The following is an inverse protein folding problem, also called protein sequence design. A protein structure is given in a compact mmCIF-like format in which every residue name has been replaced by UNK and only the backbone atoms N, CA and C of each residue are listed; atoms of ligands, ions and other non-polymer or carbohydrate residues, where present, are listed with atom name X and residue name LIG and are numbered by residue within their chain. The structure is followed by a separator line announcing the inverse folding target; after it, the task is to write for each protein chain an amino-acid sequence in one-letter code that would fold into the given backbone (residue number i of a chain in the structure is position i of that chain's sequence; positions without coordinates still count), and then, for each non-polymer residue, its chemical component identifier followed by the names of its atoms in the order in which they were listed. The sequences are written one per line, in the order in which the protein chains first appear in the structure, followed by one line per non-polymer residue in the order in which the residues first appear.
data_IF_577878751626
#
_entry.id   IF_577878751626
#
_cell.length_a   1.000
_cell.length_b   1.000
_cell.length_c   1.000
_cell.angle_alpha   90.00
_cell.angle_beta   90.00
_cell.angle_gamma   90.00
#
_symmetry.space_group_name_H-M   'P 1'
#
loop_
_entity.id
_entity.type
_entity.pdbx_description
1 polymer ?
#
# COMPACT_ATOMS: atom_id res chain seq x y z
N UNK A 1 -5.34 34.82 7.75
CA UNK A 1 -6.32 34.15 8.87
C UNK A 1 -6.32 32.74 7.88
N UNK A 2 -6.73 31.93 9.12
CA UNK A 2 -7.27 30.64 8.66
C UNK A 2 -7.09 29.13 9.50
N UNK A 3 -7.93 29.74 10.60
CA UNK A 3 -8.09 28.76 11.82
C UNK A 3 -9.44 28.40 11.65
N UNK A 4 -9.82 27.20 12.18
CA UNK A 4 -10.81 26.98 11.82
C UNK A 4 -11.02 26.21 13.46
N UNK A 5 -12.20 26.58 14.20
CA UNK A 5 -12.49 25.69 15.47
C UNK A 5 -13.45 24.86 15.15
N UNK A 6 -13.01 23.85 16.69
CA UNK A 6 -13.57 22.53 16.62
C UNK A 6 -15.14 22.52 16.30
N UNK A 7 -15.73 23.43 16.97
CA UNK A 7 -17.59 23.88 16.37
C UNK A 7 -17.73 23.94 14.92
N UNK A 8 -16.53 24.35 14.12
CA UNK A 8 -17.07 24.07 12.62
C UNK A 8 -16.57 23.01 11.77
N UNK A 9 -16.11 21.56 12.73
CA UNK A 9 -15.38 20.87 12.53
C UNK A 9 -16.76 19.56 12.54
N UNK A 10 -16.57 18.62 11.49
CA UNK A 10 -16.95 17.33 11.32
C UNK A 10 -15.78 16.25 11.84
N UNK A 11 -16.50 14.97 12.06
CA UNK A 11 -15.53 13.58 12.38
C UNK A 11 -16.56 12.53 11.25
N UNK A 12 -15.74 11.56 11.00
CA UNK A 12 -16.12 10.42 10.12
C UNK A 12 -16.42 9.19 11.97
N UNK A 13 -17.66 8.47 12.00
CA UNK A 13 -17.39 7.38 12.93
C UNK A 13 -17.81 6.31 11.74
N UNK A 14 -17.32 4.88 11.76
CA UNK A 14 -17.64 3.89 11.45
C UNK A 14 -16.94 2.73 11.16
N UNK A 15 -17.15 1.86 10.59
CA UNK A 15 -16.06 -0.05 10.38
C UNK A 15 -15.64 -0.21 9.48
N UNK A 16 -14.91 -0.56 9.25
CA UNK A 16 -13.98 -1.73 8.51
C UNK A 16 -14.73 -2.79 7.68
N UNK A 17 -14.62 -3.23 6.48
CA UNK A 17 -14.97 -4.34 5.69
C UNK A 17 -14.11 -5.27 5.26
N UNK A 18 -13.65 -6.22 5.47
CA UNK A 18 -12.18 -6.80 5.31
C UNK A 18 -12.30 -8.17 5.18
N UNK A 19 -13.27 -8.51 3.35
CA UNK A 19 -13.56 -9.61 3.01
C UNK A 19 -12.56 -10.87 3.20
N UNK A 20 -11.30 -10.69 3.18
CA UNK A 20 -10.49 -11.75 2.35
C UNK A 20 -9.59 -11.68 3.55
N UNK A 21 -9.77 -10.84 5.20
CA UNK A 21 -8.82 -11.16 5.41
C UNK A 21 -7.06 -10.39 5.72
N UNK A 22 -7.36 -9.05 4.41
CA UNK A 22 -5.98 -8.48 4.24
C UNK A 22 -5.20 -7.86 5.13
N UNK A 23 -6.22 -7.25 6.25
CA UNK A 23 -5.56 -6.50 7.30
C UNK A 23 -4.98 -7.06 8.64
N UNK A 24 -5.71 -8.64 8.55
CA UNK A 24 -4.53 -9.59 9.68
C UNK A 24 -4.30 -9.04 10.78
N UNK A 25 -3.36 -9.21 11.15
CA UNK A 25 -3.16 -8.55 12.64
C UNK A 25 -1.89 -7.35 12.20
N UNK A 26 -1.81 -7.04 10.65
CA UNK A 26 -1.04 -5.31 10.68
C UNK A 26 -1.79 -4.58 11.29
N UNK A 27 -0.96 -3.49 11.64
CA UNK A 27 -1.43 -2.17 11.95
C UNK A 27 -2.14 -1.64 10.98
N UNK A 28 -3.04 -0.83 11.29
CA UNK A 28 -4.15 -0.75 10.31
C UNK A 28 -4.13 1.38 10.41
N UNK A 29 -3.64 1.85 9.54
CA UNK A 29 -4.30 3.52 9.76
C UNK A 29 -5.23 3.88 8.43
N UNK A 30 -6.10 4.67 8.98
CA UNK A 30 -6.94 5.01 7.78
C UNK A 30 -6.53 7.01 7.61
N UNK A 31 -6.06 7.22 6.52
CA UNK A 31 -6.00 7.98 5.81
C UNK A 31 -6.94 9.42 5.37
N UNK A 32 -7.04 10.37 5.09
CA UNK A 32 -8.34 11.11 4.53
C UNK A 32 -7.16 12.04 4.20
N UNK A 33 -7.54 12.43 3.16
CA UNK A 33 -6.39 13.67 2.11
C UNK A 33 -7.53 14.15 1.38
N UNK A 34 -7.44 15.45 1.19
CA UNK A 34 -8.21 16.22 0.25
C UNK A 34 -6.92 17.54 -0.34
N UNK A 35 -7.06 18.58 -1.36
CA UNK A 35 -6.27 19.62 -1.56
C UNK A 35 -6.29 20.30 -0.48
N UNK A 36 -6.58 20.62 0.90
CA UNK A 36 -6.46 21.85 1.25
C UNK A 36 -6.07 21.33 3.15
N UNK A 37 -6.46 20.09 3.26
CA UNK A 37 -6.04 19.40 4.24
C UNK A 37 -6.10 17.69 4.76
N UNK A 38 -5.15 17.33 5.08
CA UNK A 38 -4.76 15.60 5.58
C UNK A 38 -5.24 15.42 7.12
N UNK A 39 -5.53 14.09 7.42
CA UNK A 39 -5.70 13.84 8.68
C UNK A 39 -5.32 12.14 8.71
N UNK A 40 -5.20 11.49 9.76
CA UNK A 40 -5.41 9.90 9.81
C UNK A 40 -5.71 9.60 11.45
N UNK A 41 -5.98 8.31 11.71
CA UNK A 41 -6.23 7.95 12.63
C UNK A 41 -5.75 6.34 12.65
N UNK A 42 -4.97 5.95 13.73
CA UNK A 42 -4.70 4.09 13.62
C UNK A 42 -5.84 3.35 14.23
N UNK A 43 -6.24 2.63 13.55
CA UNK A 43 -7.35 1.87 14.51
C UNK A 43 -7.28 0.67 15.03
N UNK A 44 -7.68 0.38 15.95
CA UNK A 44 -6.98 -0.72 17.36
C UNK A 44 -7.79 -2.06 16.92
N UNK A 45 -8.92 -1.74 16.27
CA UNK A 45 -9.86 -3.14 16.01
C UNK A 45 -10.67 -2.86 14.73
N UNK A 46 -10.14 -3.33 14.19
CA UNK A 46 -11.14 -3.76 13.07
C UNK A 46 -12.39 -4.42 12.79
N UNK A 47 -12.76 -4.86 13.89
CA UNK A 47 -14.36 -5.46 14.48
C UNK A 47 -15.15 -4.21 14.86
N UNK A 48 -14.73 -3.16 15.39
CA UNK A 48 -15.25 -1.92 16.38
C UNK A 48 -15.37 -1.23 15.11
N UNK A 49 -16.28 0.33 15.76
CA UNK A 49 -15.97 1.60 15.29
C UNK A 49 -14.92 2.15 15.38
N UNK A 50 -14.03 3.08 14.49
CA UNK A 50 -13.23 3.98 14.93
C UNK A 50 -13.64 5.32 14.47
N UNK A 51 -13.02 6.52 14.75
CA UNK A 51 -13.52 7.62 14.41
C UNK A 51 -12.13 8.99 14.17
N UNK A 52 -12.53 9.28 13.39
CA UNK A 52 -11.22 10.25 12.71
C UNK A 52 -11.31 11.79 13.75
N UNK A 53 -9.98 12.16 13.57
CA UNK A 53 -9.94 13.47 14.49
C UNK A 53 -10.69 14.43 13.87
N UNK A 54 -11.32 15.67 14.32
CA UNK A 54 -11.91 17.06 14.07
C UNK A 54 -11.47 17.26 12.74
N UNK A 55 -11.95 17.10 11.52
CA UNK A 55 -11.84 18.20 10.47
C UNK A 55 -12.45 18.87 9.70
N UNK A 56 -11.71 19.57 8.84
CA UNK A 56 -12.45 20.28 8.29
C UNK A 56 -13.47 20.15 7.37
N UNK A 57 -14.73 20.64 6.98
CA UNK A 57 -15.52 19.96 6.11
C UNK A 57 -15.07 20.01 4.59
N UNK A 58 -15.51 19.10 4.05
CA UNK A 58 -15.57 18.85 2.87
C UNK A 58 -15.00 17.19 2.12
N UNK A 59 -14.96 16.92 0.69
CA UNK A 59 -14.99 15.77 0.47
C UNK A 59 -13.31 15.28 0.83
N UNK A 60 -13.38 14.28 1.33
CA UNK A 60 -11.78 13.55 1.46
C UNK A 60 -11.32 12.48 0.53
N UNK A 61 -10.41 12.09 -0.19
CA UNK A 61 -10.10 10.81 -0.27
C UNK A 61 -9.72 9.81 0.43
N UNK A 62 -10.56 8.79 1.14
CA UNK A 62 -10.06 7.82 2.33
C UNK A 62 -9.39 6.71 1.59
N UNK A 63 -7.97 6.73 2.45
CA UNK A 63 -7.70 5.16 2.23
C UNK A 63 -7.19 4.66 3.42
N UNK A 64 -7.38 3.08 3.48
CA UNK A 64 -7.00 2.02 4.37
C UNK A 64 -5.95 1.52 4.26
N UNK A 65 -4.68 1.90 5.26
CA UNK A 65 -3.45 1.32 4.88
C UNK A 65 -3.43 0.01 6.29
N UNK A 66 -3.15 -0.81 5.41
CA UNK A 66 -2.20 -1.93 5.81
C UNK A 66 -0.56 -1.86 6.25
N UNK A 67 -0.46 -1.65 7.55
CA UNK A 67 0.75 -0.93 7.81
C UNK A 67 1.18 0.17 7.03
N UNK A 68 2.39 0.61 5.79
CA UNK A 68 2.01 1.43 5.11
C UNK A 68 1.15 1.62 3.35
N UNK A 69 0.58 -0.19 3.04
CA UNK A 69 0.28 -0.61 2.10
C UNK A 69 -0.52 -0.09 1.92
N UNK A 70 -1.07 0.61 0.56
CA UNK A 70 -2.69 1.36 0.24
C UNK A 70 -3.38 0.13 0.01
N UNK A 71 -4.21 -0.66 0.45
CA UNK A 71 -5.64 -1.53 0.05
C UNK A 71 -7.04 -1.18 0.07
N UNK A 72 -7.16 0.41 -0.15
CA UNK A 72 -8.61 0.67 -0.27
C UNK A 72 -8.76 2.46 -0.78
N UNK A 73 -9.06 2.86 -1.88
CA UNK A 73 -9.25 4.47 -2.19
C UNK A 73 -11.12 4.68 -2.26
N UNK A 74 -11.53 5.34 -1.28
CA UNK A 74 -12.58 6.17 -1.78
C UNK A 74 -13.33 7.29 -1.34
N UNK A 75 -13.69 8.11 -1.81
CA UNK A 75 -14.63 9.50 -1.56
C UNK A 75 -15.47 9.53 0.00
N UNK A 76 -14.89 9.84 0.98
CA UNK A 76 -16.19 10.30 1.75
C UNK A 76 -16.20 12.17 1.73
N UNK A 77 -17.23 12.43 2.49
CA UNK A 77 -18.03 14.34 2.76
C UNK A 77 -18.10 13.83 4.14
N UNK A 78 -17.82 15.30 4.91
CA UNK A 78 -17.46 15.48 6.12
C UNK A 78 -18.37 16.96 6.12
N UNK A 79 -19.35 17.06 7.06
CA UNK A 79 -20.12 18.12 6.98
C UNK A 79 -19.04 18.50 8.32
N UNK A 80 -19.70 20.21 8.05
CA UNK A 80 -19.00 21.14 9.72
C UNK A 80 -20.20 21.18 10.51
N UNK A 81 -20.39 20.89 11.86
CA UNK A 81 -20.71 21.19 13.03
C UNK A 81 -21.52 19.91 13.10
N UNK A 82 -21.36 19.49 14.45
CA UNK A 82 -21.68 18.79 15.13
C UNK A 82 -23.24 19.37 15.86
N UNK A 83 -24.34 18.87 15.29
CA UNK A 83 -25.13 19.02 16.23
C UNK A 83 -24.61 18.72 17.76
N UNK A 84 -25.64 19.12 18.98
CA UNK A 84 -24.89 18.38 20.23
C UNK A 84 -25.62 17.04 20.42
N UNK A 85 -24.85 16.42 20.86
CA UNK A 85 -25.53 14.85 20.64
C UNK A 85 -26.98 15.36 22.16
N UNK A 86 -27.89 15.16 21.45
CA UNK A 86 -29.39 14.92 22.56
C UNK A 86 -29.03 14.02 23.50
N UNK A 87 -28.57 15.02 25.02
CA UNK A 87 -29.06 14.49 26.07
C UNK A 87 -29.78 12.78 25.87
N UNK A 88 -29.36 11.72 26.51
CA UNK A 88 -30.44 10.79 27.29
C UNK A 88 -31.75 11.29 27.51
N UNK A 89 -32.81 11.56 27.08
CA UNK A 89 -33.71 11.74 28.00
C UNK A 89 -34.00 11.18 29.37
N UNK A 90 -34.26 12.00 30.49
CA UNK A 90 -34.38 11.29 31.83
C UNK A 90 -35.94 11.10 31.40
N UNK A 91 -36.08 9.52 32.00
CA UNK A 91 -37.39 9.21 32.07
C UNK A 91 -37.79 9.22 33.24
N UNK A 92 -38.73 10.12 33.86
CA UNK A 92 -39.61 10.14 35.09
C UNK A 92 -41.01 9.68 34.32
N UNK A 93 -41.83 9.03 35.32
CA UNK A 93 -42.64 7.85 34.64
C UNK A 93 -43.73 9.13 35.16
N UNK A 94 -44.67 9.24 34.84
CA UNK A 94 -46.29 9.05 35.03
C UNK A 94 -47.07 9.53 34.02
N UNK A 95 -47.84 8.21 34.25
CA UNK A 95 -49.38 8.07 33.00
C UNK A 95 -50.29 8.63 34.44
N UNK A 96 -51.43 9.12 33.41
CA UNK A 96 -52.46 7.69 33.08
C UNK A 96 -53.15 8.70 31.55
N UNK A 97 -53.78 7.40 30.61
CA UNK A 97 -54.56 7.46 29.80
C UNK A 97 -54.81 8.14 29.03
N UNK A 98 -55.84 7.84 27.69
CA UNK A 98 -55.46 7.90 26.25
C UNK A 98 -56.64 8.54 25.28
N UNK A 99 -55.73 9.57 24.64
CA UNK A 99 -56.89 10.05 23.35
C UNK A 99 -55.92 9.87 22.14
N UNK A 100 -56.70 9.62 20.89
CA UNK A 100 -56.63 9.73 19.77
C UNK A 100 -56.24 10.61 19.09
N UNK A 101 -54.73 10.81 18.01
CA UNK A 101 -54.57 11.62 16.89
C UNK A 101 -53.91 11.11 16.05
N UNK A 102 -53.70 11.11 14.97
CA UNK A 102 -53.24 10.22 13.75
C UNK A 102 -52.33 11.76 13.55
N UNK A 103 -50.44 10.90 13.60
CA UNK A 103 -49.81 11.81 13.34
C UNK A 103 -48.54 11.19 12.38
N UNK A 104 -48.02 11.12 11.77
CA UNK A 104 -47.52 10.22 10.42
C UNK A 104 -46.02 10.11 10.84
N UNK A 105 -45.74 8.79 11.51
CA UNK A 105 -44.79 8.17 12.29
C UNK A 105 -43.41 8.81 10.88
N UNK A 106 -42.74 9.87 10.72
CA UNK A 106 -41.72 10.10 9.91
C UNK A 106 -40.59 8.92 10.30
N UNK A 107 -40.53 7.55 10.11
CA UNK A 107 -39.41 6.91 10.08
C UNK A 107 -38.04 7.51 9.84
N UNK A 108 -37.88 7.79 11.20
CA UNK A 108 -35.77 7.86 11.11
C UNK A 108 -35.86 6.71 10.56
N UNK A 109 -35.21 7.10 9.14
CA UNK A 109 -34.06 5.97 8.22
C UNK A 109 -32.84 5.86 9.18
N UNK A 110 -32.89 4.49 10.19
CA UNK A 110 -31.78 4.17 10.74
C UNK A 110 -30.38 3.94 9.58
N UNK A 111 -29.82 5.45 9.88
CA UNK A 111 -28.52 5.36 8.75
C UNK A 111 -27.83 4.41 9.24
N UNK A 112 -27.68 3.26 8.11
CA UNK A 112 -26.59 2.30 8.07
C UNK A 112 -25.62 2.95 8.55
N UNK A 113 -24.73 1.65 9.46
CA UNK A 113 -23.53 1.81 9.99
C UNK A 113 -22.35 2.32 8.81
N UNK A 114 -22.36 3.16 8.82
CA UNK A 114 -20.68 3.77 7.75
C UNK A 114 -19.73 3.01 7.80
N UNK A 115 -19.34 2.46 6.74
CA UNK A 115 -18.44 1.35 6.38
C UNK A 115 -17.13 1.55 5.59
N UNK A 116 -16.18 1.52 6.06
CA UNK A 116 -15.14 1.78 4.81
C UNK A 116 -14.47 0.20 4.13
N UNK A 117 -14.10 0.02 2.82
CA UNK A 117 -14.38 -1.62 2.35
C UNK A 117 -12.50 -1.87 1.70
N UNK A 118 -12.46 -3.08 2.23
CA UNK A 118 -10.82 -3.16 1.23
C UNK A 118 -11.03 -3.48 0.08
N UNK A 119 -9.96 -2.92 -0.62
CA UNK A 119 -10.52 -3.60 -2.12
C UNK A 119 -9.29 -4.53 -2.70
N UNK A 120 -8.15 -4.27 -1.93
CA UNK A 120 -7.09 -4.77 -2.25
C UNK A 120 -7.50 -6.49 -2.41
N UNK A 121 -7.00 -7.56 -3.66
CA UNK A 121 -7.22 -8.35 -3.55
C UNK A 121 -5.85 -9.05 -3.43
N UNK A 122 -5.74 -9.84 -1.84
CA UNK A 122 -4.47 -10.62 -2.13
C UNK A 122 -4.18 -12.15 -2.93
N UNK A 123 -3.03 -12.53 -3.86
CA UNK A 123 -2.92 -13.71 -4.21
C UNK A 123 -3.16 -14.49 -3.33
N UNK A 124 -3.64 -15.61 -2.95
CA UNK A 124 -3.60 -16.81 -1.69
C UNK A 124 -2.69 -17.51 -2.02
N UNK A 125 -2.37 -18.22 -3.37
CA UNK A 125 -1.47 -19.25 -3.90
C UNK A 125 -1.10 -18.22 -4.89
N UNK A 126 0.17 -17.66 -5.05
CA UNK A 126 1.12 -17.46 -5.78
C UNK A 126 2.40 -18.38 -6.14
N UNK A 127 2.81 -18.33 -7.66
CA UNK A 127 3.97 -19.89 -7.66
C UNK A 127 5.25 -19.33 -6.86
N UNK A 128 5.20 -18.02 -6.24
CA UNK A 128 6.31 -17.85 -4.75
C UNK A 128 5.88 -16.09 -4.95
N UNK A 129 6.49 -15.91 -4.07
CA UNK A 129 6.31 -14.54 -3.03
C UNK A 129 7.79 -14.55 -2.56
N UNK A 130 8.43 -13.14 -2.68
CA UNK A 130 9.79 -12.62 -1.79
C UNK A 130 8.75 -11.54 -1.38
N UNK A 131 9.50 -11.59 -0.11
CA UNK A 131 8.54 -9.94 0.58
C UNK A 131 7.23 -10.74 1.06
N UNK A 132 6.70 -9.22 2.10
CA UNK A 132 5.20 -9.38 2.65
C UNK A 132 4.36 -7.96 1.70
N UNK A 133 3.77 -8.11 0.99
CA UNK A 133 2.76 -6.99 0.42
C UNK A 133 1.97 -6.09 1.90
N UNK A 134 2.99 -5.17 2.56
CA UNK A 134 2.16 -4.17 3.94
C UNK A 134 2.97 -2.80 3.73
N UNK A 135 3.67 -3.18 2.93
CA UNK A 135 4.35 -1.15 1.88
C UNK A 135 5.59 -0.91 2.62
N UNK A 136 6.04 -1.38 2.96
CA UNK A 136 7.87 -1.40 3.58
C UNK A 136 8.93 -2.42 2.94
N UNK A 137 10.04 -2.39 3.18
CA UNK A 137 10.65 -3.23 2.67
C UNK A 137 11.30 -4.02 3.83
N UNK A 138 10.68 -4.04 4.80
CA UNK A 138 11.23 -4.54 6.21
C UNK A 138 11.36 -6.15 5.76
N UNK A 139 12.83 -6.59 6.24
CA UNK A 139 13.03 -8.23 6.07
C UNK A 139 13.97 -8.25 4.83
N UNK A 140 13.87 -7.24 4.46
CA UNK A 140 15.00 -7.07 3.11
C UNK A 140 16.00 -6.63 3.65
N UNK A 141 17.27 -7.34 2.78
CA UNK A 141 18.85 -6.72 2.74
C UNK A 141 18.90 -5.59 3.06
N UNK A 142 19.57 -5.09 4.58
CA UNK A 142 19.31 -3.63 5.25
C UNK A 142 18.42 -2.71 4.81
N UNK A 143 17.29 -3.06 4.79
CA UNK A 143 16.07 -2.36 5.50
C UNK A 143 16.02 -1.74 6.74
N UNK A 144 17.06 -2.71 7.73
CA UNK A 144 16.56 -2.10 9.37
C UNK A 144 17.57 -1.15 9.51
N UNK A 145 18.75 -0.71 8.10
CA UNK A 145 19.55 0.33 8.46
C UNK A 145 19.42 1.51 8.04
N UNK A 146 18.30 1.61 6.58
CA UNK A 146 18.27 2.51 5.71
C UNK A 146 17.72 3.79 6.25
N UNK A 147 16.97 3.65 7.45
CA UNK A 147 16.22 5.18 7.90
C UNK A 147 17.19 5.59 8.70
N UNK A 148 18.33 5.14 9.18
CA UNK A 148 19.75 5.81 10.17
C UNK A 148 21.05 5.66 9.53
N UNK A 149 21.14 5.12 8.51
CA UNK A 149 22.22 5.03 7.43
C UNK A 149 22.22 5.59 6.23
N UNK A 150 23.25 6.25 5.58
CA UNK A 150 22.95 6.24 4.32
C UNK A 150 23.27 4.94 3.19
N UNK A 151 23.54 4.68 1.79
CA UNK A 151 23.14 3.53 1.07
C UNK A 151 24.63 3.23 1.10
N UNK A 152 25.85 4.36 1.30
CA UNK A 152 26.97 3.95 1.04
C UNK A 152 27.86 3.74 2.31
N UNK A 153 27.24 3.81 3.66
CA UNK A 153 27.69 3.77 4.98
C UNK A 153 28.66 2.29 4.84
N UNK A 154 29.59 1.99 5.44
CA UNK A 154 30.63 1.13 5.55
C UNK A 154 29.83 -0.29 6.10
N UNK A 155 28.50 0.54 7.62
CA UNK A 155 27.79 -0.69 8.29
C UNK A 155 26.86 -1.59 7.26
N UNK A 156 26.37 -0.87 5.78
CA UNK A 156 25.43 -1.83 4.62
C UNK A 156 26.09 -3.02 4.66
N UNK A 157 25.24 -4.03 4.50
CA UNK A 157 25.62 -5.40 4.09
C UNK A 157 26.19 -4.74 2.67
N UNK A 158 26.57 -5.64 1.82
CA UNK A 158 26.99 -5.09 -0.01
C UNK A 158 25.94 -4.95 -1.00
N UNK A 159 25.98 -4.05 -1.21
CA UNK A 159 24.58 -3.99 -2.39
C UNK A 159 25.29 -4.30 -3.63
N UNK A 160 25.41 -5.51 -4.25
CA UNK A 160 25.37 -5.97 -5.19
C UNK A 160 24.80 -6.47 -5.53
N UNK A 161 24.64 -6.73 -7.50
CA UNK A 161 23.86 -7.75 -8.17
C UNK A 161 23.65 -8.99 -7.50
N UNK A 162 22.60 -9.40 -7.42
CA UNK A 162 22.08 -10.67 -6.79
C UNK A 162 21.31 -11.81 -7.96
N UNK A 163 21.63 -12.95 -7.10
CA UNK A 163 21.42 -14.11 -7.94
C UNK A 163 20.81 -15.26 -7.16
N UNK A 164 19.30 -14.75 -6.99
CA UNK A 164 18.06 -15.53 -5.71
C UNK A 164 17.60 -16.57 -6.42
N UNK A 165 17.52 -17.71 -5.82
CA UNK A 165 17.34 -18.82 -6.24
C UNK A 165 15.50 -19.24 -5.55
N UNK A 166 14.39 -18.95 -6.05
CA UNK A 166 13.35 -19.02 -5.42
C UNK A 166 13.22 -20.65 -4.53
N UNK A 167 13.00 -20.77 -3.45
CA UNK A 167 13.02 -22.34 -2.85
C UNK A 167 14.00 -22.42 -1.51
N UNK A 168 15.09 -22.00 -2.26
CA UNK A 168 16.61 -22.20 -1.43
C UNK A 168 16.90 -20.83 -0.72
N UNK A 169 16.32 -19.69 -1.50
CA UNK A 169 17.35 -18.42 -0.98
C UNK A 169 16.32 -17.42 -0.03
N UNK A 170 16.85 -16.98 1.05
CA UNK A 170 15.83 -16.06 1.93
C UNK A 170 15.61 -14.65 1.56
N UNK A 171 14.62 -14.17 2.13
CA UNK A 171 14.07 -12.84 1.49
C UNK A 171 14.85 -11.81 2.49
N UNK A 172 15.60 -12.38 3.23
CA UNK A 172 16.61 -11.49 4.22
C UNK A 172 18.09 -10.56 3.25
N UNK A 173 18.18 -11.61 2.28
CA UNK A 173 19.38 -11.31 1.46
C UNK A 173 18.86 -10.52 -0.72
N UNK A 174 17.39 -10.55 -0.54
CA UNK A 174 17.24 -9.74 -1.49
C UNK A 174 17.16 -8.37 -0.78
N UNK A 175 17.88 -7.27 -2.26
CA UNK A 175 18.49 -6.05 -1.62
C UNK A 175 16.52 -5.27 -1.42
N UNK A 176 16.87 -4.61 -0.15
CA UNK A 176 15.31 -3.45 -0.19
C UNK A 176 15.49 -2.37 -1.25
N UNK A 177 16.39 -2.15 -2.08
CA UNK A 177 16.37 -1.26 -3.19
C UNK A 177 17.37 -1.54 -4.57
N UNK A 178 16.90 -1.51 -5.30
CA UNK A 178 17.88 -1.85 -6.77
C UNK A 178 18.23 -0.34 -7.55
N UNK A 179 19.56 0.34 -7.43
CA UNK A 179 19.98 0.83 -7.82
C UNK A 179 20.65 0.68 -8.99
N UNK A 180 20.46 1.57 -10.55
CA UNK A 180 20.87 1.18 -12.08
C UNK A 180 22.71 1.13 -11.98
N UNK A 181 23.42 1.88 -11.17
CA UNK A 181 24.49 1.90 -11.22
C UNK A 181 25.22 1.43 -10.07
N UNK A 182 24.66 0.62 -9.45
CA UNK A 182 25.29 -0.02 -8.05
C UNK A 182 25.00 -1.35 -8.11
N UNK A 183 23.80 -2.00 -8.21
CA UNK A 183 23.21 -3.66 -8.12
C UNK A 183 22.10 -4.15 -9.09
N UNK A 184 22.24 -3.30 -10.18
CA UNK A 184 21.48 -3.46 -11.44
C UNK A 184 22.30 -4.96 -12.38
N UNK A 185 21.75 -6.25 -12.69
CA UNK A 185 20.56 -6.61 -12.25
C UNK A 185 20.65 -7.37 -11.32
N UNK A 186 19.24 -7.87 -10.81
CA UNK A 186 18.94 -8.62 -10.42
C UNK A 186 18.14 -10.01 -11.06
N UNK A 187 18.58 -10.92 -10.30
CA UNK A 187 18.29 -12.83 -11.28
C UNK A 187 17.62 -12.98 -10.32
N UNK A 188 16.40 -13.66 -10.81
CA UNK A 188 15.16 -14.73 -9.75
C UNK A 188 15.49 -15.87 -10.58
N UNK A 189 15.60 -17.00 -10.01
CA UNK A 189 15.59 -18.49 -10.78
C UNK A 189 14.65 -19.41 -9.81
N UNK A 190 13.81 -19.56 -10.62
CA UNK A 190 12.88 -20.68 -10.07
C UNK A 190 12.38 -21.66 -11.18
N UNK A 191 11.89 -22.79 -10.54
CA UNK A 191 11.52 -24.27 -11.08
C UNK A 191 9.88 -23.55 -11.20
N UNK A 192 9.50 -24.68 -12.50
CA UNK A 192 8.08 -25.08 -13.09
C UNK A 192 8.03 -26.13 -13.25
N UNK A 193 6.74 -26.49 -12.60
CA UNK A 193 6.18 -28.25 -12.64
C UNK A 193 5.19 -28.15 -14.29
N UNK A 194 5.29 -29.36 -15.21
CA UNK A 194 4.43 -28.98 -16.18
C UNK A 194 3.21 -28.47 -16.05
N UNK A 195 2.63 -28.82 -14.92
CA UNK A 195 0.89 -28.32 -14.65
C UNK A 195 0.84 -26.73 -14.67
N UNK A 196 2.36 -26.15 -14.16
CA UNK A 196 2.34 -24.52 -14.24
C UNK A 196 3.07 -23.59 -15.40
N UNK A 197 3.39 -24.51 -16.35
CA UNK A 197 4.35 -23.72 -17.80
C UNK A 197 2.88 -23.55 -18.75
N UNK A 198 1.42 -23.98 -18.38
CA UNK A 198 0.10 -23.90 -19.37
C UNK A 198 -0.51 -22.37 -19.51
N UNK A 199 -0.24 -21.48 -18.71
CA UNK A 199 -0.93 -20.65 -18.41
C UNK A 199 -0.09 -19.39 -18.42
N UNK A 200 -1.04 -18.43 -18.89
CA UNK A 200 -0.27 -17.24 -19.16
C UNK A 200 -0.17 -16.71 -17.63
N UNK A 201 0.94 -15.84 -17.22
CA UNK A 201 1.42 -15.62 -15.66
C UNK A 201 1.37 -14.26 -15.75
N UNK A 202 1.01 -13.57 -14.31
CA UNK A 202 1.74 -12.10 -14.14
C UNK A 202 2.50 -12.13 -12.97
N UNK A 203 3.82 -11.12 -13.32
CA UNK A 203 4.94 -10.65 -12.05
C UNK A 203 4.10 -9.62 -12.03
N UNK A 204 3.89 -9.47 -10.07
CA UNK A 204 3.50 -8.22 -10.28
C UNK A 204 4.66 -7.82 -8.71
N UNK A 205 4.66 -6.53 -8.88
CA UNK A 205 5.20 -5.97 -7.76
C UNK A 205 5.15 -4.32 -7.20
N UNK A 206 5.46 -4.37 -6.03
CA UNK A 206 4.78 -3.76 -4.87
C UNK A 206 5.85 -2.50 -4.83
N UNK A 207 5.79 -1.24 -5.26
CA UNK A 207 7.06 -0.14 -5.17
C UNK A 207 6.85 0.41 -4.17
N UNK A 208 7.45 0.63 -2.94
CA UNK A 208 6.66 1.86 -2.30
C UNK A 208 7.38 3.36 -2.95
N UNK A 209 8.60 3.44 -2.97
CA UNK A 209 9.30 4.67 -3.66
C UNK A 209 9.99 4.24 -4.83
N UNK A 210 9.79 4.98 -6.18
CA UNK A 210 10.88 5.26 -7.08
C UNK A 210 11.70 6.46 -7.11
N UNK A 211 12.66 6.50 -7.81
CA UNK A 211 13.22 7.99 -7.78
C UNK A 211 14.16 7.97 -9.20
N UNK A 212 14.30 9.22 -9.55
CA UNK A 212 14.93 9.51 -10.93
C UNK A 212 14.66 8.67 -12.18
N UNK A 213 13.34 8.89 -11.93
CA UNK A 213 12.60 8.14 -13.06
C UNK A 213 12.54 6.53 -13.30
N UNK A 214 13.13 5.99 -12.32
CA UNK A 214 13.42 4.78 -12.30
C UNK A 214 12.26 3.94 -12.35
N UNK A 215 12.04 3.05 -12.44
CA UNK A 215 11.06 1.57 -12.74
C UNK A 215 12.21 0.08 -13.11
N UNK A 216 11.28 -0.86 -13.31
CA UNK A 216 11.79 -2.10 -13.38
C UNK A 216 11.59 -2.53 -14.85
N UNK A 217 12.32 -2.75 -15.72
CA UNK A 217 12.58 -3.37 -17.32
C UNK A 217 12.38 -4.99 -16.20
N UNK A 218 11.55 -5.92 -17.08
CA UNK A 218 11.71 -7.61 -16.78
C UNK A 218 11.54 -8.54 -17.95
N UNK A 219 12.92 -9.68 -17.66
CA UNK A 219 12.49 -10.35 -19.23
C UNK A 219 12.93 -11.72 -17.90
N UNK A 220 12.25 -12.62 -18.80
CA UNK A 220 11.49 -13.96 -18.28
C UNK A 220 12.71 -14.80 -19.12
N UNK A 221 13.42 -15.76 -19.28
CA UNK A 221 14.22 -16.61 -20.52
C UNK A 221 14.21 -15.95 -21.55
N UNK A 222 13.76 -15.99 -23.16
CA UNK A 222 14.17 -14.99 -24.01
C UNK A 222 13.22 -13.77 -24.33
N UNK A 223 12.07 -13.84 -23.38
CA UNK A 223 10.62 -12.76 -23.59
C UNK A 223 11.03 -11.28 -22.38
N UNK A 224 11.04 -11.04 -23.35
CA UNK A 224 10.87 -8.88 -22.35
C UNK A 224 9.28 -8.67 -22.64
N UNK A 225 9.31 -8.01 -21.22
CA UNK A 225 8.00 -8.04 -20.82
C UNK A 225 8.23 -6.32 -21.19
N UNK A 226 6.69 -5.77 -21.82
CA UNK A 226 6.49 -4.43 -21.53
C UNK A 226 6.95 -3.47 -20.38
N UNK A 227 7.45 -2.56 -20.71
CA UNK A 227 8.05 -1.59 -19.34
C UNK A 227 7.02 -0.39 -19.38
N UNK A 228 6.68 -0.54 -17.88
CA UNK A 228 5.69 0.34 -17.37
C UNK A 228 5.90 1.43 -17.48
N UNK A 229 5.35 2.57 -17.13
CA UNK A 229 5.13 4.16 -17.40
C UNK A 229 5.64 4.24 -15.63
N UNK A 230 6.76 5.29 -15.48
CA UNK A 230 7.31 5.47 -13.91
C UNK A 230 6.59 6.03 -13.33
N UNK A 231 6.28 5.55 -12.03
CA UNK A 231 5.50 6.57 -10.68
C UNK A 231 6.66 7.32 -9.81
N UNK A 232 8.26 7.17 -10.32
CA UNK A 232 8.78 7.78 -9.64
C UNK A 232 8.42 9.20 -8.47
N UNK A 233 8.88 9.74 -7.29
CA UNK A 233 8.84 10.80 -7.17
C UNK A 233 10.07 12.00 -7.76
N UNK A 234 9.78 13.16 -7.49
CA UNK A 234 10.87 14.38 -8.27
C UNK A 234 11.87 14.18 -7.43
N UNK A 235 12.01 13.67 -6.13
CA UNK A 235 13.01 14.06 -4.83
C UNK A 235 13.57 12.96 -4.46
N UNK A 236 14.82 13.42 -3.87
CA UNK A 236 15.84 12.43 -3.22
C UNK A 236 14.81 11.13 -2.07
N UNK A 237 14.65 10.22 -2.16
CA UNK A 237 14.56 9.23 -1.44
C UNK A 237 14.66 8.85 -0.25
N UNK A 238 15.74 7.56 -0.79
CA UNK A 238 16.24 6.42 -0.36
C UNK A 238 17.75 6.59 0.45
N UNK A 239 18.51 7.97 0.06
CA UNK A 239 19.65 8.46 0.40
C UNK A 239 19.24 9.22 0.96
N UNK A 240 18.22 9.42 2.27
CA UNK A 240 17.74 9.74 3.07
C UNK A 240 16.99 9.15 3.94
N UNK A 241 17.17 8.19 4.13
CA UNK A 241 16.10 7.15 5.20
C UNK A 241 14.46 7.30 4.83
N UNK A 242 14.37 7.70 3.69
CA UNK A 242 13.18 7.22 3.08
C UNK A 242 12.40 6.35 2.50
N UNK A 243 11.62 5.12 2.43
CA UNK A 243 11.58 4.50 1.64
C UNK A 243 10.08 4.30 1.46
N UNK A 244 9.06 5.09 1.42
CA UNK A 244 8.01 5.38 1.49
C UNK A 244 7.56 6.82 0.29
N UNK A 245 6.62 6.75 -0.80
CA UNK A 245 6.34 8.09 -1.69
C UNK A 245 5.15 7.38 -2.41
N UNK A 246 5.16 7.68 -3.40
CA UNK A 246 4.32 6.94 -4.56
C UNK A 246 4.04 5.70 -4.52
N UNK A 247 3.70 5.14 -3.35
CA UNK A 247 3.51 3.36 -3.42
C UNK A 247 2.49 3.05 -4.89
N UNK A 248 3.25 1.69 -6.12
CA UNK A 248 2.78 1.55 -6.89
C UNK A 248 2.95 0.17 -7.28
N UNK A 249 1.80 -0.54 -7.97
CA UNK A 249 1.48 -1.79 -8.26
C UNK A 249 2.05 -1.57 -9.52
N UNK A 250 2.80 -2.55 -10.49
CA UNK A 250 3.13 -2.78 -11.05
C UNK A 250 2.85 -4.44 -11.69
N UNK A 251 1.65 -4.70 -12.61
CA UNK A 251 1.78 -6.25 -13.31
C UNK A 251 2.43 -6.39 -14.70
N UNK A 252 3.43 -6.97 -14.81
CA UNK A 252 3.86 -7.57 -16.09
C UNK A 252 3.14 -9.16 -16.49
N UNK A 253 2.61 -8.76 -17.67
CA UNK A 253 1.87 -10.06 -18.07
C UNK A 253 3.16 -10.39 -19.13
N UNK A 254 3.31 -12.08 -18.45
CA UNK A 254 4.08 -13.38 -18.88
C UNK A 254 3.54 -14.06 -19.80
N UNK A 255 3.28 -14.13 -21.20
CA UNK A 255 2.72 -15.42 -22.05
C UNK A 255 3.36 -16.57 -21.74
N UNK A 256 2.57 -17.41 -21.53
CA UNK A 256 3.05 -19.21 -21.20
C UNK A 256 4.12 -19.41 -22.15
N UNK A 257 4.25 -19.35 -23.70
CA UNK A 257 5.88 -19.40 -24.33
C UNK A 257 6.82 -18.85 -23.83
N UNK A 258 6.76 -17.76 -22.87
CA UNK A 258 8.02 -17.08 -22.21
C UNK A 258 8.51 -18.38 -21.22
N UNK A 259 7.63 -19.18 -20.81
CA UNK A 259 7.88 -20.16 -19.42
C UNK A 259 7.84 -21.94 -20.21
N UNK A 260 9.32 -22.23 -19.41
CA UNK A 260 9.48 -23.97 -19.64
C UNK A 260 9.35 -24.70 -18.29
N UNK A 261 9.25 -25.98 -18.23
CA UNK A 261 9.00 -27.38 -17.28
C UNK A 261 10.62 -27.10 -16.95
N UNK A 262 10.55 -26.65 -16.03
CA UNK A 262 12.09 -27.23 -14.66
C UNK A 262 12.51 -25.79 -14.84
N UNK A 263 13.58 -25.23 -14.97
CA UNK A 263 14.52 -24.15 -14.71
C UNK A 263 14.05 -22.78 -15.43
N UNK A 264 13.41 -21.75 -15.05
CA UNK A 264 13.14 -21.01 -15.55
C UNK A 264 13.93 -19.60 -14.66
N UNK A 265 14.39 -18.84 -15.55
CA UNK A 265 15.23 -17.52 -15.30
C UNK A 265 14.53 -16.17 -15.10
N UNK A 266 14.28 -15.21 -14.49
CA UNK A 266 13.65 -13.46 -14.52
C UNK A 266 14.91 -12.92 -13.99
N UNK A 267 14.91 -12.08 -15.10
CA UNK A 267 15.91 -10.54 -14.34
C UNK A 267 15.38 -9.59 -14.70
N UNK A 268 15.06 -9.16 -13.03
CA UNK A 268 14.95 -7.47 -13.28
C UNK A 268 16.20 -6.51 -13.66
N UNK A 269 15.79 -5.32 -14.08
CA UNK A 269 16.71 -4.24 -14.26
C UNK A 269 16.33 -2.88 -13.91
N UNK A 270 16.61 -1.71 -13.80
CA UNK A 270 16.72 -0.78 -13.75
C UNK A 270 16.48 0.04 -15.24
N UNK A 271 15.48 0.81 -15.93
CA UNK A 271 15.33 1.22 -16.68
C UNK A 271 14.63 3.08 -16.43
N UNK A 272 15.94 3.76 -16.77
CA UNK A 272 15.49 5.48 -16.44
C UNK A 272 15.58 6.10 -18.08
N UNK A 273 14.49 7.12 -18.50
CA UNK A 273 15.02 8.19 -19.11
C UNK A 273 16.00 9.19 -18.96
N UNK A 274 16.62 9.67 -17.65
CA UNK A 274 17.34 10.06 -16.91
C UNK A 274 18.71 9.75 -17.18
N UNK A 275 19.23 10.25 -16.96
CA UNK A 275 20.67 9.98 -17.11
C UNK A 275 21.61 10.04 -15.33
N UNK A 276 22.45 9.15 -15.04
CA UNK A 276 22.90 8.95 -13.57
C UNK A 276 24.12 9.85 -13.45
N UNK A 277 23.74 10.91 -13.96
CA UNK A 277 25.30 12.17 -13.35
C UNK A 277 25.94 12.38 -12.13
N UNK A 278 24.40 12.24 -11.00
CA UNK A 278 24.83 12.62 -9.87
C UNK A 278 25.53 11.47 -9.16
N UNK A 279 25.73 10.54 -9.93
CA UNK A 279 26.74 9.63 -8.68
C UNK A 279 25.74 8.67 -8.73
N UNK A 280 26.14 7.09 -8.32
CA UNK A 280 25.70 6.10 -8.15
C UNK A 280 24.63 5.31 -7.59
N UNK A 281 24.36 6.56 -6.19
CA UNK A 281 23.16 6.28 -4.91
C UNK A 281 22.28 7.47 -5.43
N UNK A 282 22.21 8.31 -6.54
CA UNK A 282 21.65 9.10 -6.93
C UNK A 282 21.13 8.32 -8.17
N UNK A 283 21.28 7.50 -8.40
CA UNK A 283 20.66 6.78 -9.93
C UNK A 283 19.25 6.50 -10.33
N UNK A 284 18.98 6.07 -10.87
CA UNK A 284 17.29 5.43 -11.25
C UNK A 284 17.22 4.04 -10.18
N UNK A 285 16.55 4.29 -9.43
CA UNK A 285 16.20 3.53 -8.12
C UNK A 285 15.20 2.98 -7.78
N UNK A 286 14.58 1.77 -7.36
CA UNK A 286 13.54 1.75 -6.51
C UNK A 286 13.69 0.34 -5.48
N UNK A 287 12.36 1.10 -4.34
CA UNK A 287 12.56 0.88 -3.14
C UNK A 287 11.48 -0.53 -3.21
N UNK A 288 12.21 -1.91 -3.04
CA UNK A 288 10.77 -3.23 -3.17
C UNK A 288 9.92 -3.01 -1.60
N UNK A 289 8.50 -3.96 -2.20
CA UNK A 289 7.86 -4.21 -0.87
C UNK A 289 8.08 -5.69 -1.00
N UNK A 290 7.27 -6.23 -1.76
CA UNK A 290 7.52 -6.98 -2.29
C UNK A 290 7.31 -7.53 -3.82
N UNK A 291 7.57 -8.92 -4.19
CA UNK A 291 6.70 -9.49 -5.55
C UNK A 291 6.63 -10.70 -5.50
N UNK A 292 5.65 -11.08 -6.61
CA UNK A 292 5.30 -12.51 -6.62
C UNK A 292 5.17 -12.85 -8.03
N UNK A 293 5.09 -14.44 -8.59
CA UNK A 293 4.94 -14.65 -9.53
C UNK A 293 3.28 -15.27 -9.49
N UNK A 294 2.41 -15.12 -10.06
CA UNK A 294 0.94 -15.46 -10.02
C UNK A 294 0.38 -16.30 -11.25
#
# INVERSE_FOLDING_TARGET
TGFVPETGRGSWTGTITDKNGVLSNSSVVVGFSNADAQYWVKVDSTTKPFTSPKMVPGTYNTTIYKNQLPVSSEAITIAGGSAPASAPASTEAATPAPASNGGQRRAQSVEGAKTLTVTYEPVAEPLWRIGVFDGVPDGFLNADRIHTSHPSDSRMKPWKPLNFTIGTDKDEIFPMAMFRAVNDPITINFELTKEQVGKDRTLKLGIPLAQNNGRCSVTVNKFSAKTPLSAAVKTRGVTRGVTLGKYTFYDYAIPKTALVEGTNRLVLSIVSGNKDTLGKWLSASVVFDALELV
#
